data_IF_509459607122
#
_entry.id   IF_509459607122
#
_cell.length_a   1.000
_cell.length_b   1.000
_cell.length_c   1.000
_cell.angle_alpha   90.00
_cell.angle_beta   90.00
_cell.angle_gamma   90.00
#
_symmetry.space_group_name_H-M   'P 1'
#
loop_
_entity.id
_entity.type
_entity.pdbx_description
1 polymer ?
#
# COMPACT_ATOMS: atom_id res chain seq x y z
N UNK A 1 45.39 -8.25 13.49
CA UNK A 1 45.05 -8.07 12.34
C UNK A 1 44.08 -6.86 11.79
N UNK A 2 44.18 -6.27 11.57
CA UNK A 2 43.11 -4.22 11.03
C UNK A 2 41.72 -4.72 11.12
N UNK A 3 41.41 -4.01 11.65
CA UNK A 3 39.62 -3.57 10.94
C UNK A 3 39.17 -3.39 10.34
N UNK A 4 38.31 -3.83 9.72
CA UNK A 4 37.32 -4.07 8.30
C UNK A 4 37.23 -2.36 8.44
N UNK A 5 37.71 -1.81 7.12
CA UNK A 5 37.02 -0.47 6.72
C UNK A 5 35.56 -0.62 6.75
N UNK A 6 35.15 0.48 6.47
CA UNK A 6 33.35 0.62 6.27
C UNK A 6 33.34 1.06 4.78
N UNK A 7 32.94 0.36 3.87
CA UNK A 7 32.99 0.31 2.80
C UNK A 7 31.26 1.13 2.68
N UNK A 8 31.32 2.29 2.37
CA UNK A 8 30.11 2.89 1.57
C UNK A 8 29.74 2.09 0.15
N UNK A 9 28.69 1.29 0.76
CA UNK A 9 27.58 1.01 -0.58
C UNK A 9 27.10 2.25 -1.09
N UNK A 10 27.63 2.57 -1.93
CA UNK A 10 26.58 3.48 -2.86
C UNK A 10 25.69 2.67 -3.42
N UNK A 11 24.27 2.59 -3.21
CA UNK A 11 23.12 2.30 -3.60
C UNK A 11 23.15 2.48 -5.06
N UNK A 12 23.46 1.66 -5.63
CA UNK A 12 23.17 2.05 -7.66
C UNK A 12 21.46 2.02 -7.92
N UNK A 13 21.84 3.13 -8.37
CA UNK A 13 20.21 3.49 -8.73
C UNK A 13 19.65 2.60 -10.29
N UNK A 14 18.94 1.35 -9.84
CA UNK A 14 19.59 0.94 -10.84
C UNK A 14 18.30 1.61 -11.83
N UNK A 15 18.49 1.89 -13.02
CA UNK A 15 17.99 2.50 -13.97
C UNK A 15 16.57 1.91 -14.11
N UNK A 16 15.20 2.38 -13.80
CA UNK A 16 13.91 1.65 -14.36
C UNK A 16 13.76 2.01 -15.57
N UNK A 17 14.10 0.54 -16.02
CA UNK A 17 14.06 0.40 -17.74
C UNK A 17 12.60 0.80 -18.04
N UNK A 18 12.36 1.95 -18.63
CA UNK A 18 10.59 2.36 -19.58
C UNK A 18 10.57 3.35 -19.85
N UNK A 19 9.78 3.69 -20.98
CA UNK A 19 9.48 4.97 -21.50
C UNK A 19 8.60 5.84 -20.60
N UNK A 20 8.78 7.18 -21.02
CA UNK A 20 7.82 7.88 -20.15
C UNK A 20 6.41 7.41 -19.69
N UNK A 21 6.08 7.02 -18.62
CA UNK A 21 4.58 6.49 -18.67
C UNK A 21 3.20 7.50 -19.67
N UNK A 22 2.73 6.95 -19.75
CA UNK A 22 1.06 7.60 -20.47
C UNK A 22 0.78 9.13 -19.60
N UNK A 23 0.65 9.94 -20.20
CA UNK A 23 0.13 11.35 -19.44
C UNK A 23 -1.09 11.13 -19.04
N UNK A 24 -1.76 11.67 -17.63
CA UNK A 24 -2.73 11.66 -17.42
C UNK A 24 -3.40 12.49 -17.83
N UNK A 25 -4.81 12.56 -18.03
CA UNK A 25 -5.68 14.02 -18.20
C UNK A 25 -5.99 14.74 -16.91
N UNK A 26 -5.88 15.90 -17.15
CA UNK A 26 -5.88 16.99 -16.09
C UNK A 26 -7.38 16.21 -14.86
N UNK A 27 -7.75 15.79 -15.18
CA UNK A 27 -9.11 15.27 -14.37
C UNK A 27 -8.48 13.96 -13.02
N UNK A 28 -7.49 13.73 -14.30
CA UNK A 28 -6.92 12.10 -13.70
C UNK A 28 -5.89 12.78 -12.73
N UNK A 29 -4.82 13.60 -12.67
CA UNK A 29 -4.30 14.11 -12.18
C UNK A 29 -4.58 14.81 -11.03
N UNK A 30 -5.85 16.08 -11.00
CA UNK A 30 -6.83 16.30 -10.00
C UNK A 30 -7.30 15.09 -8.80
N UNK A 31 -7.85 14.05 -9.52
CA UNK A 31 -8.41 12.50 -8.44
C UNK A 31 -7.36 12.05 -7.89
N UNK A 32 -6.35 12.05 -8.56
CA UNK A 32 -4.76 11.37 -8.25
C UNK A 32 -4.22 11.95 -6.76
N UNK A 33 -4.16 13.60 -7.14
CA UNK A 33 -3.58 14.30 -6.11
C UNK A 33 -4.13 14.23 -4.77
N UNK A 34 -5.72 14.54 -5.02
CA UNK A 34 -6.93 14.12 -3.74
C UNK A 34 -6.88 13.09 -3.39
N UNK A 35 -7.04 12.11 -3.68
CA UNK A 35 -6.98 10.82 -2.92
C UNK A 35 -4.99 10.53 -2.38
N UNK A 36 -4.25 10.92 -3.11
CA UNK A 36 -3.01 10.82 -2.10
C UNK A 36 -2.63 12.02 -1.17
N UNK A 37 -3.60 13.09 -1.05
CA UNK A 37 -3.81 14.00 -0.29
C UNK A 37 -4.77 13.52 1.24
N UNK A 38 -5.65 12.90 0.66
CA UNK A 38 -5.90 12.11 1.79
C UNK A 38 -5.60 10.77 2.63
N UNK A 39 -4.66 9.95 1.70
CA UNK A 39 -4.08 8.97 2.71
C UNK A 39 -3.01 10.05 3.50
N UNK A 40 -1.61 10.93 2.85
CA UNK A 40 -1.06 11.58 3.34
C UNK A 40 -1.50 12.19 4.72
N UNK A 41 -2.95 12.99 4.73
CA UNK A 41 -3.53 14.13 5.94
C UNK A 41 -3.98 12.94 6.77
N UNK A 42 -4.52 11.49 6.29
CA UNK A 42 -5.30 10.90 7.35
C UNK A 42 -4.26 10.03 7.74
N UNK A 43 -3.22 10.04 7.74
CA UNK A 43 -1.90 9.10 7.98
C UNK A 43 -1.24 10.27 9.18
N UNK A 44 -0.78 11.24 8.85
CA UNK A 44 -0.35 12.36 9.64
C UNK A 44 -1.41 12.29 10.81
N UNK A 45 -2.45 12.67 11.22
CA UNK A 45 -3.64 12.32 11.58
C UNK A 45 -3.75 11.41 12.58
N UNK A 46 -3.39 9.96 11.97
CA UNK A 46 -3.32 9.04 12.82
C UNK A 46 -2.41 9.15 14.17
N UNK A 47 -0.68 9.34 13.27
CA UNK A 47 0.45 9.81 13.88
C UNK A 47 0.19 10.71 15.30
N UNK A 48 -0.66 11.79 14.64
CA UNK A 48 -1.28 12.78 15.78
C UNK A 48 -1.68 12.37 17.40
N UNK A 49 -3.10 11.34 16.98
CA UNK A 49 -4.19 10.62 17.70
C UNK A 49 -3.16 9.67 18.66
N UNK A 50 -2.39 8.69 17.91
CA UNK A 50 -0.65 7.63 18.16
C UNK A 50 -0.44 8.69 19.76
N UNK A 51 0.34 9.87 18.90
CA UNK A 51 1.00 10.28 20.22
C UNK A 51 0.15 11.04 21.27
N UNK A 52 -0.83 11.14 21.05
CA UNK A 52 -2.04 11.30 22.52
C UNK A 52 -2.18 10.07 22.84
N UNK A 53 -2.40 9.29 22.73
CA UNK A 53 -2.55 7.95 23.32
C UNK A 53 -3.94 7.61 23.04
N UNK A 54 -4.87 7.53 21.83
CA UNK A 54 -5.69 7.20 21.32
C UNK A 54 -5.86 6.41 20.45
N UNK A 55 -4.65 6.27 19.85
CA UNK A 55 -4.39 4.63 19.35
C UNK A 55 -4.31 3.76 20.01
N UNK A 56 -4.69 2.45 20.48
CA UNK A 56 -3.99 1.32 20.87
C UNK A 56 -3.05 0.32 20.13
N UNK A 57 -2.67 0.00 20.99
CA UNK A 57 -1.41 -1.33 19.98
C UNK A 57 -0.39 -0.60 19.01
N UNK A 58 -0.62 -1.02 18.12
CA UNK A 58 0.83 -1.01 16.73
C UNK A 58 0.09 0.02 15.62
N UNK A 59 0.39 1.29 15.40
CA UNK A 59 0.18 2.17 14.49
C UNK A 59 1.52 2.01 13.35
N UNK A 60 1.18 1.53 12.06
CA UNK A 60 1.63 1.22 10.92
C UNK A 60 1.51 2.55 9.70
N UNK A 61 2.12 3.73 9.27
CA UNK A 61 1.53 4.81 9.00
C UNK A 61 2.14 4.31 7.46
N UNK A 62 0.93 4.82 6.38
CA UNK A 62 1.28 4.66 4.82
C UNK A 62 1.52 5.53 4.11
N UNK A 63 3.02 6.85 4.96
CA UNK A 63 3.09 7.72 4.36
C UNK A 63 4.25 7.43 3.39
N UNK A 64 4.85 8.03 2.33
CA UNK A 64 5.27 8.05 1.32
C UNK A 64 5.23 6.66 0.10
N UNK A 65 4.05 6.03 0.33
CA UNK A 65 3.74 4.87 -0.90
C UNK A 65 2.30 5.53 -1.02
N UNK A 66 1.56 6.49 -1.18
CA UNK A 66 0.53 6.57 -1.69
C UNK A 66 0.04 6.41 -3.21
N UNK A 67 1.30 6.75 -4.12
CA UNK A 67 1.16 6.74 -5.49
C UNK A 67 0.66 4.96 -5.89
N UNK A 68 1.80 4.26 -5.31
CA UNK A 68 1.14 2.96 -5.33
C UNK A 68 -0.13 2.66 -5.40
N UNK A 69 -0.67 2.61 -4.29
CA UNK A 69 -1.98 1.93 -3.52
C UNK A 69 -3.06 3.21 -5.08
N UNK A 70 -3.15 4.41 -5.27
CA UNK A 70 -3.72 5.10 -5.94
C UNK A 70 -3.82 4.68 -7.41
N UNK A 71 -2.29 5.00 -7.83
CA UNK A 71 -2.46 4.36 -8.95
C UNK A 71 -2.47 2.80 -9.46
N UNK A 72 -2.85 1.90 -8.60
CA UNK A 72 -3.22 0.75 -8.83
C UNK A 72 -4.60 0.57 -8.54
N UNK A 73 -5.06 1.48 -7.89
CA UNK A 73 -6.42 1.35 -7.75
C UNK A 73 -7.41 1.87 -9.12
N UNK A 74 -6.58 3.04 -10.03
CA UNK A 74 -6.84 3.80 -11.02
C UNK A 74 -7.43 2.58 -12.15
N UNK A 75 -6.34 1.57 -12.11
CA UNK A 75 -5.94 0.22 -13.09
C UNK A 75 -7.49 -0.56 -12.55
N UNK A 76 -7.98 -0.87 -11.37
CA UNK A 76 -9.03 -1.78 -11.14
C UNK A 76 -10.76 -1.32 -11.79
N UNK A 77 -11.29 -2.64 -11.88
CA UNK A 77 -12.55 -2.08 -12.16
C UNK A 77 -13.19 -2.75 -10.84
N UNK A 78 -14.69 -2.22 -10.46
CA UNK A 78 -15.80 -3.29 -9.84
C UNK A 78 -15.65 -4.42 -9.36
N UNK A 79 -15.42 -5.12 -8.46
CA UNK A 79 -15.05 -6.60 -8.34
C UNK A 79 -14.03 -7.23 -8.10
N UNK A 80 -12.68 -6.57 -8.59
CA UNK A 80 -11.73 -6.52 -8.47
C UNK A 80 -11.11 -6.24 -6.92
N UNK A 81 -10.33 -7.48 -6.04
CA UNK A 81 -10.36 -7.78 -4.98
C UNK A 81 -8.53 -7.62 -4.34
N UNK A 82 -8.59 -6.72 -3.05
CA UNK A 82 -7.49 -5.89 -3.01
C UNK A 82 -7.44 -6.74 -1.41
N UNK A 83 -6.01 -7.20 -1.18
CA UNK A 83 -5.55 -7.85 -0.11
C UNK A 83 -3.83 -7.69 0.49
N UNK A 84 -3.75 -7.32 1.96
CA UNK A 84 -2.14 -6.51 2.09
C UNK A 84 -2.21 -7.07 3.89
N UNK A 85 -0.95 -6.34 3.18
CA UNK A 85 -0.30 -6.86 5.54
C UNK A 85 -1.09 -5.55 5.87
N UNK A 86 -0.33 -5.65 7.52
CA UNK A 86 -1.08 -4.54 8.67
C UNK A 86 -0.36 -3.26 8.01
N UNK A 87 -0.05 -2.63 7.17
CA UNK A 87 -0.14 -1.02 6.64
C UNK A 87 -1.12 -0.51 5.58
N UNK A 88 -2.46 -0.93 5.86
CA UNK A 88 -3.43 -0.73 5.10
C UNK A 88 -4.13 0.28 5.17
N UNK A 89 -4.23 0.95 6.22
CA UNK A 89 -5.07 2.46 6.03
C UNK A 89 -5.68 3.48 4.92
N UNK A 90 -3.95 3.14 4.34
CA UNK A 90 -3.89 4.07 3.19
C UNK A 90 -4.37 3.07 1.84
N UNK A 91 -4.82 1.58 2.01
CA UNK A 91 -5.31 0.83 1.08
C UNK A 91 -6.69 1.38 0.92
N UNK A 92 -7.30 1.08 2.31
CA UNK A 92 -8.65 0.99 2.96
C UNK A 92 -9.32 2.26 1.99
N UNK A 93 -8.95 3.74 2.34
CA UNK A 93 -9.08 4.56 1.95
C UNK A 93 -9.24 4.57 0.22
N UNK A 94 -8.14 4.55 -0.34
CA UNK A 94 -8.24 4.05 -1.99
C UNK A 94 -8.79 3.19 -2.30
N UNK A 95 -9.86 2.27 -1.67
CA UNK A 95 -10.46 1.42 -1.98
C UNK A 95 -12.09 2.13 -1.81
N UNK A 96 -12.13 3.34 -1.25
CA UNK A 96 -13.98 4.37 -1.65
C UNK A 96 -14.23 4.63 -0.09
N UNK A 97 -13.63 3.27 1.05
CA UNK A 97 -14.32 3.37 2.36
C UNK A 97 -13.88 4.79 2.84
N UNK A 98 -15.04 5.31 4.14
CA UNK A 98 -15.10 6.65 4.24
C UNK A 98 -14.17 6.64 5.76
N UNK A 99 -13.57 7.79 5.76
CA UNK A 99 -12.29 8.28 6.77
C UNK A 99 -12.51 7.92 8.05
N UNK A 100 -14.61 8.18 8.34
CA UNK A 100 -14.74 7.75 9.70
C UNK A 100 -14.69 6.64 10.50
N UNK A 101 -14.94 5.69 9.68
CA UNK A 101 -15.01 4.72 9.64
C UNK A 101 -13.34 3.87 9.93
N UNK A 102 -12.66 3.99 9.17
CA UNK A 102 -11.49 3.79 9.39
C UNK A 102 -10.35 4.49 10.38
N UNK A 103 -10.76 5.48 10.98
CA UNK A 103 -10.13 6.52 12.25
C UNK A 103 -11.22 5.54 13.29
N UNK A 104 -12.13 5.43 13.29
CA UNK A 104 -12.99 4.76 14.14
C UNK A 104 -12.44 3.63 14.35
N UNK A 105 -11.94 2.47 13.74
CA UNK A 105 -11.47 1.31 13.50
C UNK A 105 -9.80 1.55 14.43
N UNK A 106 -8.79 2.74 14.36
CA UNK A 106 -8.01 2.74 14.55
C UNK A 106 -7.66 3.30 16.10
N UNK A 107 -8.80 3.81 16.52
CA UNK A 107 -9.25 4.62 17.75
C UNK A 107 -10.13 3.06 18.84
N UNK A 108 -10.53 2.17 18.17
CA UNK A 108 -10.84 1.23 18.49
C UNK A 108 -12.63 1.41 18.95
N UNK A 109 -13.09 2.48 18.32
CA UNK A 109 -14.70 2.52 18.57
C UNK A 109 -15.67 1.75 17.89
N UNK A 110 -16.91 1.63 18.41
CA UNK A 110 -17.89 0.69 17.55
C UNK A 110 -18.17 0.68 16.85
N UNK A 111 -17.84 2.17 15.63
CA UNK A 111 -18.16 2.46 14.07
C UNK A 111 -16.71 2.12 13.25
N UNK A 112 -15.99 1.43 13.59
CA UNK A 112 -15.17 0.72 13.14
C UNK A 112 -15.66 -0.15 11.73
N UNK A 113 -14.87 -0.64 11.21
CA UNK A 113 -15.60 -1.63 9.75
C UNK A 113 -15.34 -3.01 10.87
N UNK A 114 -14.14 -2.93 11.19
CA UNK A 114 -13.99 -4.60 12.82
C UNK A 114 -14.57 -4.20 13.54
N UNK A 115 -15.74 -3.28 13.71
CA UNK A 115 -16.37 -2.68 15.32
C UNK A 115 -15.34 -2.60 16.20
N UNK A 116 -14.47 -1.94 15.81
CA UNK A 116 -13.22 -1.61 17.09
C UNK A 116 -12.40 -2.86 17.44
N UNK A 117 -12.33 -3.85 16.68
CA UNK A 117 -12.13 -5.18 17.55
C UNK A 117 -10.76 -5.31 16.48
N UNK A 118 -10.31 -4.92 15.38
CA UNK A 118 -9.49 -5.16 14.47
C UNK A 118 -7.96 -4.11 15.04
N UNK A 119 -8.44 -2.95 15.04
CA UNK A 119 -7.56 -1.60 15.06
C UNK A 119 -7.05 -1.73 13.77
N UNK A 120 -5.28 -0.99 14.04
CA UNK A 120 -4.53 -0.53 13.24
C UNK A 120 -4.30 -1.36 11.94
N UNK A 121 -4.51 -3.20 12.66
CA UNK A 121 -3.41 -4.23 11.72
C UNK A 121 -4.51 -5.13 10.75
N UNK A 122 -5.66 -4.69 10.92
CA UNK A 122 -6.93 -5.92 11.08
C UNK A 122 -8.21 -5.15 10.42
N UNK A 123 -7.82 -4.34 8.84
CA UNK A 123 -9.81 -3.76 8.27
C UNK A 123 -10.17 -4.53 7.40
N UNK A 124 -11.19 -4.95 7.34
CA UNK A 124 -12.08 -5.77 6.24
C UNK A 124 -13.16 -5.02 5.49
N UNK A 125 -13.53 -5.33 4.67
CA UNK A 125 -14.39 -4.50 3.67
C UNK A 125 -15.25 -5.71 3.15
N UNK A 126 -16.09 -5.92 3.32
CA UNK A 126 -16.93 -7.41 2.24
C UNK A 126 -17.56 -6.05 1.07
N UNK A 127 -18.20 -5.17 1.27
CA UNK A 127 -18.51 -4.51 -0.05
C UNK A 127 -17.55 -3.78 -0.64
N UNK A 128 -16.34 -2.99 0.03
CA UNK A 128 -15.22 -3.28 -1.35
C UNK A 128 -14.20 -4.01 -1.58
N UNK A 129 -14.77 -5.21 -1.64
CA UNK A 129 -13.88 -6.37 -1.93
C UNK A 129 -12.47 -6.23 -1.44
N UNK A 130 -12.19 -5.85 -0.18
CA UNK A 130 -10.97 -5.26 0.69
C UNK A 130 -10.78 -6.30 2.01
N UNK A 131 -9.83 -6.90 1.50
CA UNK A 131 -9.06 -8.01 2.77
C UNK A 131 -8.13 -7.58 3.42
N UNK A 132 -7.89 -6.35 3.88
CA UNK A 132 -6.32 -5.46 4.69
C UNK A 132 -6.32 -5.88 5.82
N UNK A 133 -5.09 -5.99 6.40
CA UNK A 133 -4.75 -6.07 7.41
C UNK A 133 -4.70 -7.59 8.36
N UNK A 134 -3.56 -8.01 7.90
CA UNK A 134 -3.07 -9.32 8.17
C UNK A 134 -1.68 -8.90 8.69
N UNK A 135 -1.57 -9.92 10.12
CA UNK A 135 -0.22 -9.34 10.91
C UNK A 135 0.29 -10.56 10.62
N UNK A 136 0.17 -11.42 10.02
CA UNK A 136 1.19 -12.43 9.95
C UNK A 136 1.90 -12.00 8.54
N UNK A 137 3.38 -12.01 8.61
CA UNK A 137 3.88 -11.54 7.28
C UNK A 137 3.91 -12.38 6.40
N UNK A 138 3.28 -12.28 5.45
CA UNK A 138 3.19 -13.09 3.94
C UNK A 138 2.22 -13.82 4.16
N UNK A 139 1.34 -14.15 4.84
CA UNK A 139 -0.38 -14.80 4.59
C UNK A 139 -1.06 -14.31 4.03
N UNK A 140 -0.96 -12.84 3.43
CA UNK A 140 -1.76 -12.70 2.71
C UNK A 140 -1.61 -12.70 1.17
N UNK A 141 -0.37 -13.39 0.93
CA UNK A 141 -0.28 -13.33 -0.50
C UNK A 141 -0.55 -14.72 -0.42
N UNK A 142 -1.04 -15.91 0.11
CA UNK A 142 -1.29 -16.97 -0.06
C UNK A 142 -2.86 -16.77 -0.46
N UNK A 143 -3.39 -16.00 1.08
CA UNK A 143 -5.07 -15.47 0.60
C UNK A 143 -5.90 -14.73 -0.66
N UNK A 144 -4.56 -13.83 -1.21
CA UNK A 144 -4.65 -13.43 -2.35
C UNK A 144 -4.99 -14.08 -3.59
N UNK A 145 -4.10 -15.33 -3.28
CA UNK A 145 -4.02 -16.32 -4.35
C UNK A 145 -5.39 -17.27 -4.14
N UNK A 146 -5.81 -17.34 -2.70
CA UNK A 146 -7.04 -18.04 -2.72
C UNK A 146 -8.25 -17.06 -3.47
N UNK A 147 -8.08 -16.22 -3.53
CA UNK A 147 -9.29 -15.17 -3.82
C UNK A 147 -9.10 -14.99 -4.97
N UNK A 148 -7.77 -15.01 -5.88
CA UNK A 148 -7.96 -15.11 -7.34
C UNK A 148 -8.61 -16.45 -7.61
N UNK A 149 -8.10 -17.84 -6.89
CA UNK A 149 -8.35 -19.15 -7.58
C UNK A 149 -10.39 -19.08 -7.46
N UNK A 150 -10.49 -18.80 -6.72
CA UNK A 150 -12.15 -18.21 -6.41
C UNK A 150 -12.70 -17.60 -7.69
N UNK A 151 -11.96 -16.65 -7.98
CA UNK A 151 -12.62 -15.41 -9.45
C UNK A 151 -11.93 -16.49 -10.36
N UNK A 152 -11.33 -17.16 -10.77
CA UNK A 152 -11.10 -18.24 -11.70
C UNK A 152 -11.85 -18.70 -11.92
N UNK A 153 -12.24 -19.91 -11.03
CA UNK A 153 -13.52 -20.98 -10.77
C UNK A 153 -14.96 -20.21 -11.19
N UNK A 154 -15.00 -19.20 -10.82
CA UNK A 154 -16.45 -18.56 -10.99
C UNK A 154 -16.41 -18.13 -12.42
N UNK A 155 -15.40 -17.80 -13.37
CA UNK A 155 -15.37 -16.79 -14.91
C UNK A 155 -15.56 -15.16 -14.45
N UNK A 156 -15.31 -15.07 -13.53
CA UNK A 156 -15.88 -13.60 -13.54
C UNK A 156 -15.22 -12.25 -14.23
N UNK A 157 -13.94 -12.86 -14.63
CA UNK A 157 -13.17 -11.69 -15.23
C UNK A 157 -12.60 -10.98 -14.03
N UNK A 158 -12.60 -10.97 -12.61
CA UNK A 158 -12.00 -9.95 -11.74
C UNK A 158 -10.78 -11.02 -11.64
N UNK A 159 -10.02 -9.82 -11.04
CA UNK A 159 -8.07 -9.95 -10.72
C UNK A 159 -8.31 -9.43 -9.03
N UNK A 160 -7.50 -10.67 -8.00
CA UNK A 160 -6.84 -10.25 -7.04
C UNK A 160 -5.65 -9.69 -6.77
N UNK A 161 -5.37 -8.55 -5.93
CA UNK A 161 -4.22 -7.90 -5.80
C UNK A 161 -3.92 -7.99 -4.66
N UNK A 162 -2.48 -8.72 -4.75
CA UNK A 162 -1.80 -9.27 -3.21
C UNK A 162 -0.62 -8.22 -3.34
N UNK A 163 -0.83 -7.24 -1.68
CA UNK A 163 0.16 -6.09 -1.58
C UNK A 163 1.39 -6.84 -0.23
N UNK A 164 2.39 -6.74 -0.53
CA UNK A 164 3.04 -7.31 0.92
C UNK A 164 4.58 -6.51 0.48
N UNK A 165 5.84 -6.66 1.86
CA UNK A 165 6.43 -5.65 1.27
C UNK A 165 7.75 -6.41 1.14
N UNK A 166 8.74 -5.65 1.09
CA UNK A 166 10.24 -6.47 1.16
C UNK A 166 10.43 -7.52 1.78
N UNK A 167 10.20 -7.25 2.98
CA UNK A 167 10.32 -8.28 3.55
C UNK A 167 9.44 -9.46 3.91
N UNK A 168 8.06 -9.14 3.15
CA UNK A 168 6.99 -10.58 3.22
C UNK A 168 7.79 -11.77 2.07
N UNK A 169 7.93 -10.55 0.97
CA UNK A 169 8.51 -11.47 -0.14
C UNK A 169 9.41 -11.99 -0.02
N UNK A 170 10.12 -12.50 1.41
CA UNK A 170 11.21 -13.63 1.86
C UNK A 170 10.68 -14.83 2.23
N UNK A 171 9.27 -15.03 2.75
CA UNK A 171 8.59 -15.79 3.51
C UNK A 171 7.79 -17.00 1.84
N UNK A 172 8.68 -17.91 3.02
CA UNK A 172 8.40 -19.56 2.02
C UNK A 172 6.89 -19.42 1.19
N UNK A 173 5.53 -19.14 1.86
CA UNK A 173 4.53 -19.56 1.57
C UNK A 173 4.11 -18.57 0.26
N UNK A 174 4.97 -17.83 0.47
CA UNK A 174 4.91 -16.43 -0.93
C UNK A 174 4.80 -17.35 -2.06
N UNK A 175 6.61 -18.04 -2.09
CA UNK A 175 6.82 -19.17 -3.30
C UNK A 175 6.10 -20.20 -3.66
N UNK A 176 5.44 -20.99 -2.44
CA UNK A 176 4.01 -21.75 -2.80
C UNK A 176 2.99 -21.28 -3.63
N UNK A 177 2.55 -19.94 -3.26
CA UNK A 177 1.57 -19.29 -3.67
C UNK A 177 1.65 -19.06 -5.33
N UNK A 178 3.21 -18.48 -5.46
CA UNK A 178 3.91 -18.67 -7.06
C UNK A 178 3.06 -19.47 -8.37
N UNK A 179 4.10 -20.97 -7.69
CA UNK A 179 3.86 -22.16 -8.02
C UNK A 179 2.46 -22.78 -8.14
N UNK A 180 1.51 -22.43 -7.39
CA UNK A 180 0.06 -22.85 -7.71
C UNK A 180 -0.56 -21.24 -8.52
N UNK A 181 -0.04 -20.19 -8.35
CA UNK A 181 -1.14 -19.03 -9.01
C UNK A 181 -0.76 -19.62 -10.89
N UNK A 182 0.66 -19.92 -10.75
CA UNK A 182 0.91 -20.34 -12.11
C UNK A 182 0.46 -21.55 -12.69
N UNK A 183 0.30 -22.48 -12.00
CA UNK A 183 0.36 -23.61 -12.44
C UNK A 183 -1.37 -24.00 -12.89
N UNK A 184 -2.09 -22.53 -12.10
CA UNK A 184 -4.00 -22.68 -12.60
C UNK A 184 -3.88 -22.03 -13.10
N UNK A 185 -2.93 -20.87 -14.04
CA UNK A 185 -2.78 -19.69 -14.85
C UNK A 185 -4.07 -18.65 -13.78
N UNK A 186 -4.27 -18.33 -12.46
CA UNK A 186 -4.71 -17.89 -11.80
C UNK A 186 -4.78 -16.12 -12.28
N UNK A 187 -5.42 -15.38 -12.11
CA UNK A 187 -5.73 -13.82 -12.12
C UNK A 187 -5.04 -13.23 -10.93
N UNK A 188 -3.83 -13.25 -10.68
CA UNK A 188 -3.48 -12.58 -9.56
C UNK A 188 -2.16 -11.68 -9.79
N UNK A 189 -2.50 -10.46 -9.27
CA UNK A 189 -1.09 -9.49 -9.87
C UNK A 189 -0.49 -9.29 -7.79
N UNK A 190 0.65 -10.11 -7.92
CA UNK A 190 1.34 -10.19 -6.99
C UNK A 190 2.04 -8.27 -6.79
N UNK A 191 2.04 -7.68 -5.80
CA UNK A 191 2.46 -6.48 -5.57
C UNK A 191 3.50 -6.19 -4.60
N UNK A 192 4.79 -6.16 -4.88
CA UNK A 192 5.72 -6.04 -3.99
C UNK A 192 6.15 -4.68 -3.36
N UNK A 193 5.71 -3.77 -2.13
CA UNK A 193 5.95 -2.82 -1.76
C UNK A 193 7.38 -2.93 -1.74
N UNK A 194 8.56 -2.46 -2.31
CA UNK A 194 10.17 -2.37 -1.86
C UNK A 194 10.14 -0.79 -1.32
N UNK A 195 9.82 -0.68 -0.37
CA UNK A 195 10.05 0.89 0.56
C UNK A 195 11.58 0.16 1.62
N UNK A 196 12.53 -0.83 0.82
CA UNK A 196 14.07 -0.76 1.13
C UNK A 196 14.27 -1.50 2.37
N UNK A 197 13.24 -1.39 3.67
CA UNK A 197 13.80 -2.25 4.73
C UNK A 197 12.24 -2.87 5.60
N UNK A 198 12.67 -3.88 6.05
CA UNK A 198 11.89 -4.92 6.80
C UNK A 198 12.27 -4.61 8.03
N UNK A 199 11.39 -3.75 9.09
CA UNK A 199 11.47 -3.48 9.81
C UNK A 199 13.23 -2.35 9.85
N UNK A 200 13.93 -2.69 10.64
CA UNK A 200 15.11 -2.22 10.60
C UNK A 200 16.50 -2.98 9.67
N UNK A 201 15.71 -4.01 8.93
CA UNK A 201 16.65 -5.24 8.04
C UNK A 201 16.56 -4.24 6.79
N UNK A 202 17.80 -3.88 5.73
CA UNK A 202 17.53 -4.10 4.30
C UNK A 202 17.54 -4.63 3.20
N UNK A 203 17.19 -4.39 2.16
CA UNK A 203 17.10 -5.05 1.34
C UNK A 203 18.52 -5.80 1.25
N UNK A 204 19.36 -5.21 0.82
CA UNK A 204 20.81 -5.52 0.95
C UNK A 204 21.41 -6.37 1.98
N UNK A 205 20.33 -6.63 2.95
CA UNK A 205 21.08 -7.68 3.83
C UNK A 205 20.32 -8.61 3.50
N UNK A 206 18.91 -8.61 3.10
CA UNK A 206 18.18 -9.87 3.43
C UNK A 206 17.67 -10.69 2.40
N UNK A 207 18.14 -10.41 1.09
CA UNK A 207 17.85 -10.93 0.00
C UNK A 207 18.90 -10.77 -0.82
N UNK A 208 19.24 -12.04 -1.43
CA UNK A 208 20.74 -12.28 -2.68
C UNK A 208 20.43 -11.79 -4.01
N UNK A 209 19.08 -11.92 -4.04
CA UNK A 209 18.70 -11.25 -5.35
C UNK A 209 17.76 -9.98 -5.17
N UNK A 210 18.28 -8.85 -4.95
CA UNK A 210 17.64 -7.60 -4.87
C UNK A 210 16.59 -7.01 -6.13
N UNK A 211 16.32 -7.38 -7.00
CA UNK A 211 15.65 -6.94 -7.90
C UNK A 211 14.09 -8.46 -8.12
N UNK A 212 13.27 -8.06 -7.15
CA UNK A 212 12.02 -8.33 -6.70
C UNK A 212 11.59 -8.59 -7.65
N UNK A 213 10.97 -8.00 -8.78
CA UNK A 213 10.41 -8.43 -10.22
C UNK A 213 10.44 -9.72 -10.20
N UNK A 214 12.05 -10.74 -10.13
CA UNK A 214 12.53 -11.22 -10.32
C UNK A 214 12.18 -12.60 -9.70
N UNK A 215 11.42 -12.31 -9.05
CA UNK A 215 11.34 -13.35 -7.64
C UNK A 215 9.98 -14.59 -8.70
N UNK A 216 9.68 -14.25 -9.67
CA UNK A 216 8.60 -15.25 -10.31
C UNK A 216 9.25 -16.08 -11.22
N UNK A 217 10.70 -15.81 -11.63
CA UNK A 217 11.37 -16.37 -12.77
C UNK A 217 11.29 -17.75 -12.52
N UNK A 218 11.78 -18.73 -11.56
CA UNK A 218 11.31 -20.07 -11.76
C UNK A 218 10.16 -20.62 -11.73
N UNK A 219 9.84 -19.83 -11.64
CA UNK A 219 7.72 -20.47 -11.69
C UNK A 219 7.22 -19.59 -12.95
N UNK A 220 8.12 -19.17 -14.16
CA UNK A 220 7.58 -18.88 -15.10
C UNK A 220 6.89 -17.03 -14.89
N UNK A 221 6.65 -16.99 -14.29
CA UNK A 221 5.80 -15.37 -14.03
C UNK A 221 6.54 -14.21 -14.38
N UNK A 222 6.01 -13.64 -15.11
CA UNK A 222 6.82 -12.34 -15.22
C UNK A 222 6.86 -11.07 -14.40
N UNK A 223 7.56 -10.59 -14.67
CA UNK A 223 7.72 -9.38 -13.58
C UNK A 223 8.24 -8.30 -13.71
N UNK A 224 8.15 -6.86 -13.13
CA UNK A 224 8.36 -5.74 -14.02
C UNK A 224 8.82 -4.80 -12.67
N UNK A 225 9.90 -4.31 -12.48
CA UNK A 225 10.31 -2.47 -12.16
C UNK A 225 9.26 -1.76 -12.17
N UNK A 226 8.59 -0.85 -11.44
CA UNK A 226 7.69 0.00 -11.41
C UNK A 226 8.38 1.31 -10.58
N UNK A 227 8.38 2.38 -10.99
CA UNK A 227 8.63 3.81 -10.10
C UNK A 227 7.55 3.73 -9.10
N UNK A 228 7.10 3.36 -8.25
CA UNK A 228 6.47 3.24 -6.63
C UNK A 228 5.83 4.84 -6.60
N UNK A 229 6.74 6.22 -6.83
CA UNK A 229 6.64 7.25 -6.64
C UNK A 229 5.79 7.92 -7.28
N UNK A 230 5.66 7.38 -9.02
CA UNK A 230 5.23 7.80 -10.39
C UNK A 230 3.65 7.37 -10.05
N UNK A 231 2.62 7.65 -9.47
CA UNK A 231 0.70 7.70 -10.09
C UNK A 231 0.94 6.90 -11.45
N UNK A 232 1.54 7.99 -12.61
CA UNK A 232 0.87 7.39 -13.49
C UNK A 232 1.84 6.23 -14.14
N UNK A 233 3.03 5.75 -13.72
CA UNK A 233 3.95 4.80 -13.81
C UNK A 233 3.19 3.32 -13.39
N UNK A 234 2.68 3.92 -12.05
CA UNK A 234 2.06 2.55 -10.97
C UNK A 234 0.77 1.81 -12.15
N UNK A 235 0.02 3.68 -12.55
CA UNK A 235 -1.49 2.80 -13.25
C UNK A 235 -1.13 2.45 -14.56
N UNK A 236 -0.08 2.57 -15.27
CA UNK A 236 0.22 2.01 -16.43
C UNK A 236 0.91 0.66 -16.49
N UNK A 237 1.53 0.02 -15.41
CA UNK A 237 2.34 -1.07 -15.10
C UNK A 237 0.65 -2.25 -14.41
N UNK A 238 -0.28 -1.28 -13.55
CA UNK A 238 -1.60 -1.89 -13.04
C UNK A 238 -2.57 -2.52 -14.30
N UNK A 239 -2.44 -1.07 -15.44
CA UNK A 239 -3.32 -1.91 -16.53
C UNK A 239 -2.84 -2.67 -16.97
N UNK A 240 -1.31 -2.91 -17.59
CA UNK A 240 -0.95 -3.96 -18.47
C UNK A 240 -1.07 -5.37 -17.24
N UNK A 241 -0.88 -5.24 -15.56
CA UNK A 241 -0.89 -6.61 -15.05
C UNK A 241 -2.13 -6.99 -15.10
N UNK A 242 -3.22 -6.19 -14.88
CA UNK A 242 -4.72 -6.77 -14.92
C UNK A 242 -5.25 -7.04 -16.27
N UNK A 243 -4.44 -6.43 -17.61
CA UNK A 243 -5.33 -6.85 -18.86
C UNK A 243 -4.56 -8.34 -19.14
N UNK A 244 -2.85 -8.62 -18.98
CA UNK A 244 -2.22 -10.35 -18.42
C UNK A 244 -3.27 -10.96 -17.69
N UNK A 245 -3.76 -10.87 -16.47
CA UNK A 245 -4.46 -11.35 -15.53
C UNK A 245 -5.68 -11.82 -16.36
N UNK A 246 -6.45 -11.07 -17.23
CA UNK A 246 -7.95 -11.18 -17.46
C UNK A 246 -7.75 -12.00 -19.31
N UNK A 247 -6.81 -12.11 -19.42
CA UNK A 247 -6.32 -12.47 -20.67
C UNK A 247 -6.29 -14.00 -20.40
N UNK A 248 -6.33 -13.93 -19.10
CA UNK A 248 -6.06 -15.68 -18.69
C UNK A 248 -4.48 -16.31 -18.92
N UNK A 249 -3.60 -15.11 -19.08
CA UNK A 249 -2.55 -15.64 -19.03
C UNK A 249 -0.94 -16.15 -17.92
N UNK A 250 -2.66 -16.01 -16.72
CA UNK A 250 -1.85 -16.11 -15.20
C UNK A 250 -1.55 -15.03 -14.47
N UNK A 251 -0.72 -15.18 -13.43
CA UNK A 251 -0.44 -14.22 -12.51
C UNK A 251 0.35 -13.26 -12.90
N UNK A 252 1.30 -12.28 -12.31
CA UNK A 252 2.00 -10.97 -12.73
C UNK A 252 2.58 -10.45 -11.33
N UNK A 253 3.92 -9.79 -11.35
CA UNK A 253 4.60 -9.37 -10.16
C UNK A 253 4.69 -7.97 -10.57
N UNK A 254 4.67 -7.16 -9.65
CA UNK A 254 4.49 -5.58 -10.07
C UNK A 254 5.77 -4.82 -8.53
N UNK A 255 7.43 -4.82 -8.66
CA UNK A 255 8.22 -4.79 -7.81
C UNK A 255 7.86 -2.91 -8.34
N UNK A 256 6.94 -2.04 -6.46
CA UNK A 256 6.89 -1.14 -6.77
C UNK A 256 7.91 -0.54 -6.10
N UNK A 257 9.18 0.18 -6.56
CA UNK A 257 10.21 1.18 -6.00
C UNK A 257 9.61 2.15 -5.53
N UNK A 258 10.09 2.01 -3.99
CA UNK A 258 9.17 3.11 -2.97
C UNK A 258 9.90 3.67 -2.26
N UNK A 259 9.59 4.67 -0.84
CA UNK A 259 9.68 4.65 0.22
C UNK A 259 9.03 4.97 1.46
N UNK A 260 9.96 4.51 2.72
CA UNK A 260 8.64 4.51 3.61
C UNK A 260 9.36 5.97 4.49
N UNK A 261 8.46 6.69 4.91
CA UNK A 261 9.01 8.26 5.36
C UNK A 261 8.67 7.97 7.27
N UNK A 262 8.06 7.20 7.47
CA UNK A 262 8.24 7.33 8.76
C UNK A 262 8.74 5.98 9.59
N UNK A 263 9.17 5.28 10.75
CA UNK A 263 9.19 4.08 11.34
C UNK A 263 8.63 2.59 11.07
N UNK A 264 8.95 1.94 11.17
CA UNK A 264 7.92 0.91 10.51
C UNK A 264 6.96 0.76 11.19
N UNK A 265 6.59 0.84 12.46
CA UNK A 265 5.54 1.77 13.07
C UNK A 265 5.76 2.98 14.20
N UNK A 266 4.80 3.63 14.66
CA UNK A 266 4.74 4.57 15.55
C UNK A 266 5.93 4.47 16.66
N UNK A 267 6.30 3.20 17.41
CA UNK A 267 7.35 3.44 18.14
C UNK A 267 8.48 2.86 17.88
N UNK A 268 8.21 2.81 16.57
CA UNK A 268 9.66 1.93 16.30
C UNK A 268 10.69 3.90 16.07
N UNK A 269 11.84 4.37 16.33
CA UNK A 269 13.04 5.16 16.39
C UNK A 269 13.59 5.09 15.19
N UNK A 270 13.89 4.25 14.15
CA UNK A 270 13.91 4.07 12.64
C UNK A 270 15.62 4.09 12.71
N UNK A 271 16.49 3.90 13.55
CA UNK A 271 17.83 4.17 13.80
C UNK A 271 18.73 3.18 12.97
N UNK A 272 18.20 2.56 11.94
CA UNK A 272 18.62 2.12 11.25
C UNK A 272 18.92 2.51 9.73
N UNK A 273 18.86 3.76 9.65
CA UNK A 273 18.87 4.88 8.58
C UNK A 273 18.88 6.21 9.04
N UNK A 274 19.87 6.77 8.05
CA UNK A 274 20.18 8.52 8.38
C UNK A 274 18.52 9.56 7.66
N UNK A 275 18.70 10.52 8.59
CA UNK A 275 17.48 11.52 8.30
C UNK A 275 18.05 11.93 6.72
N UNK A 276 19.04 12.20 6.77
CA UNK A 276 19.59 12.82 5.34
C UNK A 276 19.03 12.06 3.84
N UNK A 277 19.13 10.53 4.25
CA UNK A 277 18.63 9.40 3.51
C UNK A 277 17.07 9.70 2.91
N UNK A 278 16.08 10.16 4.14
CA UNK A 278 14.64 10.16 4.33
C UNK A 278 14.48 11.25 3.89
N UNK A 279 15.17 12.28 3.82
CA UNK A 279 14.53 13.75 3.67
C UNK A 279 15.41 13.88 1.98
N UNK A 280 16.27 13.82 1.43
CA UNK A 280 16.24 13.23 0.24
C UNK A 280 15.53 12.72 -0.51
N UNK A 281 15.30 11.36 -0.55
CA UNK A 281 14.22 11.08 -1.57
C UNK A 281 12.86 11.44 -1.41
N UNK A 282 12.53 12.48 0.10
CA UNK A 282 11.06 13.00 0.20
C UNK A 282 11.27 14.22 -0.57
N UNK A 283 12.15 14.81 -0.81
CA UNK A 283 12.77 16.08 -1.56
C UNK A 283 12.85 15.93 -2.76
N UNK A 284 13.31 14.76 -3.68
CA UNK A 284 13.86 14.86 -4.40
C UNK A 284 12.60 14.06 -5.27
N UNK A 285 11.71 12.79 -4.92
CA UNK A 285 10.66 12.04 -5.43
C UNK A 285 9.41 11.91 -4.68
N UNK A 286 8.83 12.97 -3.74
CA UNK A 286 7.65 12.84 -2.72
C UNK A 286 6.88 12.72 -4.12
N UNK A 287 5.74 11.50 -4.17
CA UNK A 287 4.42 11.41 -4.91
C UNK A 287 3.62 12.64 -5.20
N UNK A 288 2.99 13.35 -3.92
CA UNK A 288 2.57 14.20 -4.23
C UNK A 288 2.78 15.56 -5.12
N UNK A 289 3.98 15.76 -4.33
CA UNK A 289 4.55 17.27 -4.95
C UNK A 289 5.01 17.12 -6.56
N UNK A 290 5.41 15.96 -7.03
CA UNK A 290 5.37 15.43 -8.47
C UNK A 290 3.93 15.65 -9.22
N UNK A 291 2.99 15.17 -8.45
CA UNK A 291 1.74 15.61 -9.03
C UNK A 291 1.36 16.92 -9.28
N UNK A 292 1.52 17.54 -8.07
CA UNK A 292 1.47 19.24 -8.32
C UNK A 292 2.26 19.81 -8.93
N UNK A 293 3.41 18.86 -9.50
CA UNK A 293 4.32 20.42 -10.11
C UNK A 293 3.99 20.60 -11.37
N UNK A 294 2.76 18.79 -11.68
CA UNK A 294 2.55 18.39 -13.02
C UNK A 294 1.18 19.40 -13.43
N UNK A 295 0.44 19.34 -12.22
CA UNK A 295 -0.52 20.26 -12.49
C UNK A 295 -0.30 21.49 -12.59
N UNK A 296 0.69 22.56 -11.73
CA UNK A 296 0.93 23.72 -12.39
C UNK A 296 1.58 24.02 -13.14
N UNK A 297 2.17 23.12 -13.85
CA UNK A 297 2.91 23.14 -15.59
C UNK A 297 1.87 23.19 -16.29
N UNK A 298 0.41 22.52 -16.12
CA UNK A 298 -0.78 22.30 -16.42
C UNK A 298 -1.92 23.62 -16.38
N UNK A 299 -1.22 24.75 -15.64
CA UNK A 299 -1.72 26.27 -15.46
C UNK A 299 -3.01 25.79 -14.27
N UNK A 300 -2.98 24.95 -13.75
CA UNK A 300 -3.80 24.72 -12.92
C UNK A 300 -3.22 25.82 -11.46
N UNK A 301 -3.99 26.59 -10.66
CA UNK A 301 -3.38 27.86 -10.20
C UNK A 301 -3.22 26.89 -8.60
N UNK A 302 -2.15 27.76 -8.03
CA UNK A 302 -1.33 27.30 -6.72
C UNK A 302 -2.62 27.21 -5.78
N UNK A 303 -4.28 28.52 -6.07
CA UNK A 303 -5.11 28.81 -4.83
C UNK A 303 -6.10 27.18 -5.38
N UNK A 304 -6.29 26.63 -6.36
CA UNK A 304 -7.43 25.10 -6.44
C UNK A 304 -6.40 24.18 -5.77
N UNK A 305 -5.25 23.79 -6.01
CA UNK A 305 -4.73 22.99 -5.25
C UNK A 305 -4.82 22.58 -3.36
N UNK A 306 -4.75 24.07 -3.37
CA UNK A 306 -4.26 24.90 -1.91
C UNK A 306 -6.25 23.78 -1.47
N UNK A 307 -7.13 24.65 -1.89
CA UNK A 307 -8.56 24.33 -1.54
C UNK A 307 -8.81 23.09 -2.00
N UNK A 308 -8.18 22.00 -2.40
CA UNK A 308 -8.28 20.50 -2.71
C UNK A 308 -7.44 19.76 -1.15
N UNK A 309 -5.99 20.51 -0.96
CA UNK A 309 -5.62 20.05 0.53
C UNK A 309 -6.92 21.00 1.88
N UNK A 310 -7.29 21.56 1.64
CA UNK A 310 -8.23 22.44 2.48
C UNK A 310 -9.55 20.99 2.75
N UNK A 311 -10.18 21.13 1.96
CA UNK A 311 -10.87 20.04 1.66
C UNK A 311 -10.83 18.75 2.30
N UNK A 312 -9.83 18.10 2.46
CA UNK A 312 -9.09 16.77 2.59
C UNK A 312 -8.99 17.50 3.96
N UNK A 313 -8.10 17.95 4.33
CA UNK A 313 -8.18 18.16 6.30
C UNK A 313 -9.64 18.31 6.67
N UNK A 314 -10.39 19.01 5.55
CA UNK A 314 -11.32 18.83 6.89
C UNK A 314 -12.42 17.90 6.91
N UNK A 315 -12.31 16.92 5.43
CA UNK A 315 -12.77 15.15 6.01
C UNK A 315 -11.71 14.36 7.13
N UNK A 316 -10.35 14.67 7.18
CA UNK A 316 -10.01 13.87 7.85
C UNK A 316 -9.99 14.45 9.40
N UNK A 317 -10.09 16.01 9.75
CA UNK A 317 -10.12 16.43 11.22
C UNK A 317 -11.63 16.10 11.19
N UNK A 318 -12.54 16.18 10.32
CA UNK A 318 -14.37 14.97 10.34
C UNK A 318 -14.06 13.79 11.40
N UNK A 319 -13.28 12.73 11.03
CA UNK A 319 -12.76 12.01 10.81
C UNK A 319 -12.40 11.44 12.36
N UNK A 320 -11.93 12.75 12.92
CA UNK A 320 -10.77 12.44 13.82
C UNK A 320 -12.01 12.81 15.03
N UNK A 321 -12.85 13.82 14.87
CA UNK A 321 -13.52 14.14 15.72
C UNK A 321 -14.66 13.45 16.24
N UNK A 322 -15.52 12.63 14.85
CA UNK A 322 -16.21 11.65 15.11
C UNK A 322 -15.56 10.41 15.59
N UNK A 323 -14.76 9.66 15.38
CA UNK A 323 -13.95 8.73 16.28
C UNK A 323 -13.65 9.33 17.59
N UNK A 324 -13.60 10.54 18.46
CA UNK A 324 -13.54 11.19 19.74
C UNK A 324 -14.80 10.64 19.93
N UNK A 325 -16.00 10.91 19.32
CA UNK A 325 -17.03 10.71 19.94
C UNK A 325 -18.05 9.85 20.35
N UNK A 326 -17.55 8.61 18.96
CA UNK A 326 -18.23 7.36 18.56
C UNK A 326 -18.14 6.59 19.80
N UNK A 327 -18.74 5.74 20.65
CA UNK A 327 -18.53 4.99 22.03
C UNK A 327 -17.84 3.77 21.57
N UNK A 328 -17.19 3.47 22.80
CA UNK A 328 -16.40 2.08 22.33
C UNK A 328 -17.57 0.61 22.77
N UNK A 329 -16.62 -0.15 21.45
CA UNK A 329 -17.70 -0.99 21.88
C UNK A 329 -18.47 -1.96 22.91
N UNK A 330 -19.61 -2.04 23.32
CA UNK A 330 -20.08 -2.99 24.37
C UNK A 330 -19.60 -4.13 24.62
N UNK A 331 -18.89 -4.73 26.22
CA UNK A 331 -18.39 -5.71 26.56
C UNK A 331 -18.80 -7.08 26.23
N UNK A 332 -20.15 -7.03 25.68
CA UNK A 332 -20.60 -8.17 24.96
C UNK A 332 -20.59 -8.13 23.36
N UNK A 333 -20.04 -7.43 22.91
CA UNK A 333 -19.31 -7.23 21.23
C UNK A 333 -17.86 -8.76 21.46
N UNK A 334 -17.39 -8.56 22.29
CA UNK A 334 -16.00 -9.44 22.48
C UNK A 334 -16.39 -11.13 22.38
N UNK A 335 -17.73 -11.61 22.50
CA UNK A 335 -18.39 -12.85 22.65
C UNK A 335 -18.38 -13.00 20.54
N UNK A 336 -19.00 -11.68 19.86
CA UNK A 336 -19.40 -11.68 18.51
C UNK A 336 -18.83 -12.30 17.65
N UNK A 337 -19.26 -12.71 16.87
CA UNK A 337 -18.59 -13.02 15.34
C UNK A 337 -17.36 -14.14 15.45
N UNK A 338 -17.42 -14.72 16.59
CA UNK A 338 -16.28 -16.05 16.81
C UNK A 338 -16.65 -16.89 16.11
N UNK A 339 -18.04 -17.28 15.82
CA UNK A 339 -18.30 -18.28 15.49
C UNK A 339 -20.01 -17.87 14.49
N UNK A 340 -20.57 -18.50 13.85
CA UNK A 340 -21.75 -18.19 13.36
C UNK A 340 -22.56 -19.12 13.83
#
# INVERSE_FOLDING_TARGET
MAAPKKAAAGAAQDKIDGGSPPEFTKEQELKALREMLLIRRFEEKAGQLYGMGAIGGFCHLYIGQEAVVVGMQMALKQGDQVITGYRDHGHMLATGMDANGVMAELTGRRGGYSKGKGGSMHMFSKEKHFYGGHGIVGAQVSLGTGLAFANHYRGNDNVSVAYFGDGAANQGQVYESFNMAELWKLPVIYVIENNRYAMGTSVSRASAQQDFSKRGASFNIPGKQVDGMDVRAVKAAGDEAAAWCRDGKGPYILEMQTYRYRGHSMSDPAKYRTREEVEKVRHDQDPIEQVRNRLLAAKVSEADLKAIDAEVRDIVNASADFAQHDPEPEAAELWTDVYR
#
